data_IF_801215905366
#
_entry.id   IF_801215905366
#
_cell.length_a   1.000
_cell.length_b   1.000
_cell.length_c   1.000
_cell.angle_alpha   90.00
_cell.angle_beta   90.00
_cell.angle_gamma   90.00
#
_symmetry.space_group_name_H-M   'P 1'
#
loop_
_entity.id
_entity.type
_entity.pdbx_description
1 polymer ?
#
# COMPACT_ATOMS: atom_id res chain seq x y z
N UNK A 1 -3.54 -1.40 43.22
CA UNK A 1 -4.49 -1.09 41.81
C UNK A 1 -5.35 -1.96 41.59
N UNK A 2 -6.41 -2.01 41.35
CA UNK A 2 -6.88 -3.12 40.59
C UNK A 2 -7.00 -3.48 39.08
N UNK A 3 -6.47 -4.22 38.60
CA UNK A 3 -6.09 -4.73 37.02
C UNK A 3 -6.83 -4.65 36.65
N UNK A 4 -8.08 -3.63 36.14
CA UNK A 4 -9.49 -3.86 35.31
C UNK A 4 -9.01 -4.99 33.79
N UNK A 5 -9.73 -5.61 33.23
CA UNK A 5 -9.66 -6.47 32.37
C UNK A 5 -8.85 -5.89 31.16
N UNK A 6 -8.22 -6.07 30.14
CA UNK A 6 -7.43 -5.89 29.10
C UNK A 6 -8.20 -4.86 27.86
N UNK A 7 -9.63 -4.88 28.47
CA UNK A 7 -11.00 -5.00 27.20
C UNK A 7 -11.82 -3.82 27.91
N UNK A 8 -11.55 -3.52 29.24
CA UNK A 8 -12.84 -3.00 29.95
C UNK A 8 -12.98 -0.64 29.34
N UNK A 9 -11.26 -0.69 28.40
CA UNK A 9 -11.70 0.41 27.82
C UNK A 9 -12.09 0.43 26.23
N UNK A 10 -12.02 -0.68 25.59
CA UNK A 10 -12.61 -1.10 24.27
C UNK A 10 -13.63 -0.29 23.56
N UNK A 11 -14.66 -0.09 24.86
CA UNK A 11 -15.68 0.57 24.16
C UNK A 11 -15.42 2.05 23.80
N UNK A 12 -14.65 2.84 24.80
CA UNK A 12 -14.55 3.81 24.77
C UNK A 12 -13.63 4.31 23.64
N UNK A 13 -12.04 3.63 23.44
CA UNK A 13 -11.24 3.74 22.19
C UNK A 13 -11.66 3.46 21.00
N UNK A 14 -13.03 2.58 21.19
CA UNK A 14 -13.35 2.07 19.79
C UNK A 14 -14.61 3.72 19.02
N UNK A 15 -14.40 4.48 19.47
CA UNK A 15 -15.02 5.60 18.99
C UNK A 15 -14.35 6.72 19.47
N UNK A 16 -13.29 6.78 19.70
CA UNK A 16 -11.67 7.56 19.21
C UNK A 16 -11.41 7.83 17.68
N UNK A 17 -11.45 8.78 17.51
CA UNK A 17 -10.38 9.09 16.11
C UNK A 17 -8.80 8.18 16.17
N UNK A 18 -8.00 8.20 15.42
CA UNK A 18 -7.26 7.53 14.95
C UNK A 18 -5.63 8.43 16.24
N UNK A 19 -5.76 9.42 15.43
CA UNK A 19 -5.21 10.81 16.30
C UNK A 19 -5.19 10.85 17.98
N UNK A 20 -6.43 10.95 18.16
CA UNK A 20 -7.13 10.88 19.70
C UNK A 20 -6.04 9.58 20.19
N UNK A 21 -6.31 8.43 19.91
CA UNK A 21 -5.88 6.52 20.65
C UNK A 21 -4.32 7.14 20.44
N UNK A 22 -3.85 7.86 19.42
CA UNK A 22 -1.89 8.09 19.50
C UNK A 22 -1.67 9.37 20.50
N UNK A 23 -2.45 10.16 20.75
CA UNK A 23 -2.32 11.06 21.52
C UNK A 23 -2.87 10.31 23.36
N UNK A 24 -3.48 9.76 23.39
CA UNK A 24 -3.30 8.80 24.56
C UNK A 24 -2.44 7.76 24.93
N UNK A 25 -2.16 6.88 24.22
CA UNK A 25 -1.09 6.21 24.17
C UNK A 25 0.26 7.08 24.70
N UNK A 26 0.65 8.19 24.62
CA UNK A 26 1.34 9.16 25.21
C UNK A 26 1.77 9.92 26.23
N UNK A 27 0.20 9.61 27.06
CA UNK A 27 0.22 9.74 28.56
C UNK A 27 0.38 8.99 29.53
N UNK A 28 0.89 7.82 29.22
CA UNK A 28 1.97 6.60 29.78
C UNK A 28 1.91 5.46 29.26
N UNK A 29 2.73 4.64 30.33
CA UNK A 29 3.17 3.13 29.81
C UNK A 29 1.90 2.27 29.58
N UNK A 30 0.80 2.90 30.92
CA UNK A 30 -0.21 1.69 31.04
C UNK A 30 -1.06 1.88 29.72
N UNK A 31 -1.36 3.00 29.73
CA UNK A 31 -2.29 3.97 28.37
C UNK A 31 -1.68 3.13 27.10
N UNK A 32 -0.23 3.27 27.11
CA UNK A 32 0.37 2.74 25.54
C UNK A 32 -0.18 1.16 25.82
N UNK A 33 0.22 0.56 26.77
CA UNK A 33 -0.22 -0.95 26.27
C UNK A 33 -1.75 -1.08 26.23
N UNK A 34 -2.94 -0.18 26.63
CA UNK A 34 -3.86 -0.60 26.82
C UNK A 34 -4.29 -0.45 25.15
N UNK A 35 -3.52 1.12 24.90
CA UNK A 35 -3.84 1.23 22.81
C UNK A 35 -3.04 0.02 22.35
N UNK A 36 -2.06 -0.46 22.30
CA UNK A 36 -1.71 -1.34 21.83
C UNK A 36 -2.11 -3.03 21.87
N UNK A 37 -2.77 -3.51 22.90
CA UNK A 37 -3.94 -4.31 23.51
C UNK A 37 -4.95 -4.61 22.85
N UNK A 38 -5.75 -3.06 22.57
CA UNK A 38 -6.97 -2.61 21.57
C UNK A 38 -7.08 -2.95 20.24
N UNK A 39 -5.21 -2.14 19.83
CA UNK A 39 -5.41 -1.79 18.63
C UNK A 39 -5.43 -3.06 17.82
N UNK A 40 -4.65 -4.61 18.12
CA UNK A 40 -4.60 -5.60 18.12
C UNK A 40 -6.20 -6.44 17.77
N UNK A 41 -6.83 -6.39 18.56
CA UNK A 41 -8.37 -6.32 18.32
C UNK A 41 -8.99 -5.83 16.74
N UNK A 42 -8.48 -4.33 16.81
CA UNK A 42 -9.35 -3.55 16.46
C UNK A 42 -9.46 -3.51 15.05
N UNK A 43 -7.82 -4.29 14.38
CA UNK A 43 -7.68 -3.76 13.40
C UNK A 43 -7.27 -5.33 12.78
N UNK A 44 -8.66 -5.80 12.50
CA UNK A 44 -8.62 -7.46 11.96
C UNK A 44 -9.29 -7.40 10.71
N UNK A 45 -8.50 -7.86 9.62
CA UNK A 45 -8.58 -7.62 8.51
C UNK A 45 -9.98 -8.74 7.99
N UNK A 46 -10.34 -9.48 8.60
CA UNK A 46 -11.29 -10.97 8.40
C UNK A 46 -12.72 -10.29 8.77
N UNK A 47 -12.61 -9.37 9.80
CA UNK A 47 -14.22 -8.31 9.74
C UNK A 47 -14.39 -7.87 8.25
N UNK A 48 -13.85 -7.05 7.69
CA UNK A 48 -14.13 -6.81 6.02
C UNK A 48 -14.04 -8.09 4.70
N UNK A 49 -13.56 -9.14 5.08
CA UNK A 49 -13.84 -10.26 3.89
C UNK A 49 -14.86 -11.17 4.26
N UNK A 50 -14.93 -11.47 5.75
CA UNK A 50 -16.53 -11.81 5.74
C UNK A 50 -17.68 -11.55 4.78
N UNK A 51 -17.69 -10.78 4.61
CA UNK A 51 -18.98 -10.30 3.94
C UNK A 51 -18.62 -11.03 2.30
N UNK A 52 -17.62 -11.49 1.58
CA UNK A 52 -17.30 -12.03 0.34
C UNK A 52 -17.03 -13.21 0.37
N UNK A 53 -16.28 -14.37 1.66
CA UNK A 53 -15.52 -14.98 1.90
C UNK A 53 -15.95 -15.98 3.03
N UNK A 54 -16.02 -17.16 3.29
CA UNK A 54 -15.84 -17.93 4.13
C UNK A 54 -14.39 -18.13 4.97
N UNK A 55 -14.88 -18.02 6.39
CA UNK A 55 -13.20 -18.34 6.74
C UNK A 55 -12.14 -19.06 6.58
N UNK A 56 -12.81 -20.29 5.50
CA UNK A 56 -11.40 -21.22 5.13
C UNK A 56 -11.10 -20.38 3.96
N UNK A 57 -12.26 -19.71 2.76
CA UNK A 57 -12.10 -19.14 1.84
C UNK A 57 -11.21 -17.92 1.95
N UNK A 58 -11.31 -17.30 3.45
CA UNK A 58 -9.99 -16.52 3.71
C UNK A 58 -8.63 -16.74 3.80
N UNK A 59 -8.91 -17.97 4.70
CA UNK A 59 -7.55 -18.52 5.06
C UNK A 59 -6.78 -18.83 3.32
N UNK A 60 -7.24 -19.22 2.76
CA UNK A 60 -6.86 -19.82 1.18
C UNK A 60 -6.37 -18.41 0.37
N UNK A 61 -7.65 -17.42 0.58
CA UNK A 61 -6.85 -16.09 -0.04
C UNK A 61 -5.85 -15.53 0.23
N UNK A 62 -5.67 -15.26 1.95
CA UNK A 62 -4.24 -14.53 2.86
C UNK A 62 -3.35 -15.50 2.10
N UNK A 63 -3.04 -16.69 1.78
CA UNK A 63 -2.15 -17.79 1.33
C UNK A 63 -1.74 -17.02 -0.15
N UNK A 64 -2.50 -16.88 -0.82
CA UNK A 64 -3.05 -16.62 -2.63
C UNK A 64 -2.76 -15.34 -2.70
N UNK A 65 -2.56 -14.05 -1.88
CA UNK A 65 -1.97 -13.01 -1.48
C UNK A 65 -0.97 -12.65 -1.10
N UNK A 66 -0.19 -13.31 -0.40
CA UNK A 66 1.28 -13.85 0.17
C UNK A 66 1.60 -14.21 -1.22
N UNK A 67 1.72 -15.06 -2.06
CA UNK A 67 2.19 -15.61 -3.10
C UNK A 67 2.34 -14.91 -4.47
N UNK A 68 1.19 -14.02 -4.48
CA UNK A 68 1.18 -13.20 -5.66
C UNK A 68 1.22 -11.49 -5.74
N UNK A 69 1.26 -11.13 -4.20
CA UNK A 69 1.57 -9.78 -4.04
C UNK A 69 0.04 -9.29 -4.64
N UNK A 70 -1.11 -9.66 -4.23
CA UNK A 70 -2.57 -9.03 -4.25
C UNK A 70 -2.77 -8.35 -3.56
N UNK A 71 -3.14 -6.63 -3.72
CA UNK A 71 -3.39 -5.69 -2.37
C UNK A 71 -4.91 -5.54 -2.81
N UNK A 72 -5.32 -5.01 -1.23
CA UNK A 72 -6.69 -4.67 -1.02
C UNK A 72 -6.84 -3.38 -1.12
N UNK A 73 -7.25 -2.58 -1.78
CA UNK A 73 -7.55 -1.27 -1.82
C UNK A 73 -8.60 -0.47 -1.62
N UNK A 74 -9.14 0.60 -2.59
CA UNK A 74 -10.15 1.17 -2.40
C UNK A 74 -10.99 1.77 -1.18
N UNK A 75 -12.29 1.43 -1.42
CA UNK A 75 -13.06 2.18 0.13
C UNK A 75 -12.64 1.09 1.17
N UNK A 76 -12.61 0.00 1.12
CA UNK A 76 -11.82 -1.31 1.62
C UNK A 76 -11.32 -0.82 2.82
N UNK A 77 -9.51 -0.55 1.97
CA UNK A 77 -8.63 0.03 3.08
C UNK A 77 -8.84 0.92 4.08
N UNK A 78 -9.97 2.08 3.10
CA UNK A 78 -9.92 3.40 4.30
C UNK A 78 -11.06 2.72 5.45
N UNK A 79 -12.07 1.94 4.96
CA UNK A 79 -12.70 1.28 6.04
C UNK A 79 -12.03 0.58 7.17
N UNK A 80 -10.98 -0.19 6.88
CA UNK A 80 -9.73 -0.60 7.81
C UNK A 80 -9.06 0.51 8.74
N UNK A 81 -8.98 1.53 8.08
CA UNK A 81 -8.31 2.35 8.84
C UNK A 81 -8.93 3.36 9.95
N UNK A 82 -10.11 3.53 9.17
CA UNK A 82 -11.09 3.92 10.16
C UNK A 82 -12.12 3.62 10.99
N UNK A 83 -11.27 1.96 10.73
CA UNK A 83 -12.44 0.80 12.03
C UNK A 83 -13.92 1.03 11.66
N UNK A 84 -14.69 1.70 10.51
CA UNK A 84 -16.13 1.53 9.67
C UNK A 84 -16.24 0.70 8.93
N UNK A 85 -17.54 0.50 8.82
CA UNK A 85 -18.26 0.04 7.88
C UNK A 85 -19.02 0.62 7.00
N UNK A 86 -18.65 0.33 5.63
CA UNK A 86 -19.42 1.22 4.68
C UNK A 86 -20.38 0.15 3.53
N UNK A 87 -21.77 0.38 4.04
CA UNK A 87 -22.53 -0.67 3.41
C UNK A 87 -22.79 -0.62 2.24
N UNK A 88 -22.65 -1.93 1.28
CA UNK A 88 -22.82 -1.65 -0.09
C UNK A 88 -20.96 -1.26 -0.86
N UNK A 89 -20.26 -1.17 -0.03
CA UNK A 89 -18.95 -1.12 -0.76
C UNK A 89 -18.70 -2.34 -1.24
N UNK A 90 -17.67 -2.33 -2.57
CA UNK A 90 -17.23 -3.38 -3.16
C UNK A 90 -15.81 -3.80 -2.60
N UNK A 91 -14.95 -5.26 -2.94
CA UNK A 91 -13.77 -5.78 -2.70
C UNK A 91 -13.12 -5.32 -3.89
N UNK A 92 -12.09 -4.21 -3.38
CA UNK A 92 -11.14 -3.97 -4.97
C UNK A 92 -9.81 -4.61 -4.67
N UNK A 93 -9.26 -5.72 -5.55
CA UNK A 93 -8.42 -6.88 -5.47
C UNK A 93 -7.42 -5.68 -6.46
N UNK A 94 -6.10 -5.65 -6.36
CA UNK A 94 -5.32 -5.24 -7.09
C UNK A 94 -4.26 -6.30 -7.01
N UNK A 95 -3.83 -6.25 -8.86
CA UNK A 95 -2.53 -7.15 -8.78
C UNK A 95 -1.96 -6.82 -10.23
N UNK A 96 -0.78 -7.32 -10.56
CA UNK A 96 0.02 -7.22 -11.70
C UNK A 96 -1.08 -8.24 -12.97
N UNK A 97 -1.32 -7.58 -13.76
CA UNK A 97 -2.06 -8.43 -14.70
C UNK A 97 -1.45 -10.08 -15.56
N UNK A 98 -0.28 -10.02 -15.14
CA UNK A 98 0.33 -11.73 -15.60
C UNK A 98 -0.18 -12.58 -14.18
N UNK A 99 -0.45 -12.25 -13.07
CA UNK A 99 -1.12 -12.81 -11.88
C UNK A 99 -2.67 -12.87 -12.00
N UNK A 100 -3.57 -12.17 -12.82
CA UNK A 100 -4.89 -12.02 -12.87
C UNK A 100 -5.90 -13.36 -12.95
N UNK A 101 -5.23 -14.24 -14.05
CA UNK A 101 -5.65 -15.64 -14.47
C UNK A 101 -5.90 -16.64 -12.81
N UNK A 102 -4.79 -16.34 -12.00
CA UNK A 102 -4.37 -16.98 -10.39
C UNK A 102 -5.69 -16.66 -9.85
N UNK A 103 -6.28 -15.12 -9.69
CA UNK A 103 -7.07 -14.87 -8.74
C UNK A 103 -8.36 -14.96 -9.50
N UNK A 104 -8.74 -15.10 -10.60
CA UNK A 104 -9.24 -15.28 -11.13
C UNK A 104 -10.17 -17.15 -11.17
N UNK A 105 -9.29 -17.81 -10.62
CA UNK A 105 -9.63 -19.32 -10.78
C UNK A 105 -9.83 -19.34 -9.21
N UNK A 106 -9.09 -18.85 -8.03
CA UNK A 106 -9.71 -18.71 -7.11
C UNK A 106 -10.81 -18.15 -7.12
N UNK A 107 -11.23 -16.78 -7.66
CA UNK A 107 -12.49 -16.37 -7.28
C UNK A 107 -13.72 -17.45 -7.65
N UNK A 108 -13.74 -17.94 -8.70
CA UNK A 108 -14.60 -19.05 -9.42
C UNK A 108 -14.98 -20.19 -8.42
N UNK A 109 -13.77 -20.49 -7.86
CA UNK A 109 -13.79 -21.54 -7.05
C UNK A 109 -14.72 -20.85 -5.44
N UNK A 110 -14.41 -19.75 -5.57
CA UNK A 110 -15.09 -19.46 -4.42
C UNK A 110 -16.57 -18.65 -4.65
N UNK A 111 -17.10 -19.40 -5.48
CA UNK A 111 -18.48 -19.12 -6.42
C UNK A 111 -18.77 -17.68 -6.87
N UNK A 112 -18.08 -17.12 -7.25
CA UNK A 112 -18.01 -15.66 -8.25
C UNK A 112 -18.31 -16.07 -9.61
N UNK A 113 -18.72 -15.36 -10.54
CA UNK A 113 -18.72 -15.21 -12.14
C UNK A 113 -18.50 -13.96 -12.41
N UNK A 114 -17.22 -14.08 -13.63
CA UNK A 114 -17.11 -12.87 -13.90
C UNK A 114 -18.12 -12.13 -14.87
N UNK A 115 -18.41 -10.96 -14.72
CA UNK A 115 -19.33 -10.19 -15.70
C UNK A 115 -18.90 -9.29 -16.54
N UNK A 116 -18.41 -9.20 -17.62
CA UNK A 116 -18.05 -8.53 -18.83
C UNK A 116 -18.73 -7.01 -18.62
N UNK A 117 -18.01 -5.90 -18.61
CA UNK A 117 -18.80 -4.59 -19.17
C UNK A 117 -18.89 -4.40 -20.50
N UNK A 118 -20.09 -3.47 -20.97
CA UNK A 118 -19.79 -3.41 -21.98
C UNK A 118 -19.25 -3.04 -23.67
N UNK A 119 -17.91 -2.71 -23.05
CA UNK A 119 -16.84 -2.17 -23.67
C UNK A 119 -15.80 -3.95 -23.48
N UNK A 120 -16.36 -4.64 -23.00
CA UNK A 120 -15.42 -5.75 -22.95
C UNK A 120 -15.59 -7.06 -23.78
N UNK A 121 -14.86 -7.99 -23.88
CA UNK A 121 -15.08 -9.50 -24.36
C UNK A 121 -15.31 -10.09 -23.45
N UNK A 122 -16.33 -11.04 -23.78
CA UNK A 122 -17.36 -11.78 -23.00
C UNK A 122 -16.85 -12.53 -22.09
N UNK A 123 -15.47 -12.76 -22.42
CA UNK A 123 -14.90 -13.64 -21.46
C UNK A 123 -13.73 -13.47 -20.54
N UNK A 124 -13.25 -13.62 -19.67
CA UNK A 124 -12.12 -13.30 -19.32
C UNK A 124 -10.52 -13.12 -20.32
N UNK A 125 -10.85 -14.99 -19.95
CA UNK A 125 -9.61 -15.16 -21.17
C UNK A 125 -9.46 -14.10 -22.28
N UNK A 126 -10.49 -13.84 -22.99
CA UNK A 126 -10.46 -12.77 -23.94
C UNK A 126 -9.59 -11.63 -24.07
N UNK A 127 -10.23 -11.33 -22.65
CA UNK A 127 -9.81 -9.91 -22.26
C UNK A 127 -8.36 -9.65 -21.88
N UNK A 128 -7.93 -11.00 -20.86
CA UNK A 128 -6.58 -11.17 -20.30
C UNK A 128 -5.73 -11.40 -21.33
N UNK A 129 -5.71 -12.28 -22.58
CA UNK A 129 -4.81 -12.35 -23.64
C UNK A 129 -4.79 -10.99 -24.55
N UNK A 130 -5.65 -10.35 -24.46
CA UNK A 130 -5.52 -8.82 -25.20
C UNK A 130 -5.22 -7.65 -23.84
N UNK A 131 -5.17 -7.55 -22.54
CA UNK A 131 -3.96 -7.08 -22.31
C UNK A 131 -2.92 -7.73 -22.28
N UNK A 132 -2.68 -8.75 -22.27
CA UNK A 132 -1.22 -9.47 -22.36
C UNK A 132 -0.36 -9.03 -23.29
N UNK A 133 -0.91 -8.89 -24.97
CA UNK A 133 -0.49 -8.18 -26.18
C UNK A 133 -0.46 -7.14 -25.98
N UNK A 134 -1.39 -6.07 -25.31
CA UNK A 134 -1.36 -4.88 -25.59
C UNK A 134 0.12 -4.21 -24.61
N UNK A 135 0.27 -5.07 -23.22
CA UNK A 135 1.43 -4.80 -22.06
C UNK A 135 3.17 -5.16 -22.40
N UNK A 136 3.04 -6.65 -23.23
CA UNK A 136 3.87 -6.97 -24.31
C UNK A 136 4.58 -5.82 -25.49
N UNK A 137 5.23 -5.48 -25.67
CA UNK A 137 7.06 -5.32 -25.09
C UNK A 137 7.52 -4.24 -24.91
N UNK A 138 7.70 -4.08 -23.81
CA UNK A 138 8.57 -3.07 -23.34
C UNK A 138 8.85 -2.20 -21.76
N UNK A 139 9.16 -2.71 -20.84
CA UNK A 139 8.88 -1.48 -20.12
C UNK A 139 9.65 -0.25 -20.45
N UNK A 140 8.52 0.63 -19.44
CA UNK A 140 8.25 2.21 -20.12
C UNK A 140 9.80 2.91 -20.05
N UNK A 141 9.77 3.61 -21.25
CA UNK A 141 11.42 4.66 -20.54
C UNK A 141 11.62 5.18 -19.09
N UNK A 142 12.46 5.33 -18.42
CA UNK A 142 11.98 6.30 -17.14
C UNK A 142 11.60 7.37 -16.72
N UNK A 143 11.51 8.29 -18.14
CA UNK A 143 11.12 9.31 -18.39
C UNK A 143 9.82 9.54 -19.07
N UNK A 144 9.39 8.33 -19.44
CA UNK A 144 7.98 8.17 -19.91
C UNK A 144 6.75 9.57 -19.05
N UNK A 145 6.34 10.63 -19.59
CA UNK A 145 5.27 11.51 -18.77
C UNK A 145 4.22 10.91 -19.06
N UNK A 146 4.00 9.87 -20.16
CA UNK A 146 2.53 8.99 -20.19
C UNK A 146 3.06 7.35 -19.37
N UNK A 147 2.88 7.32 -18.13
CA UNK A 147 2.36 6.33 -17.49
C UNK A 147 0.85 6.48 -17.78
N UNK A 148 0.93 5.74 -19.14
CA UNK A 148 -0.68 5.24 -19.65
C UNK A 148 -1.23 4.70 -18.74
N UNK A 149 -2.32 5.24 -18.10
CA UNK A 149 -3.19 4.21 -17.15
C UNK A 149 -2.57 2.70 -16.31
N UNK A 150 -2.17 2.61 -15.33
CA UNK A 150 -1.17 1.89 -14.38
C UNK A 150 -2.71 0.83 -14.69
N UNK A 151 -3.88 1.10 -14.14
CA UNK A 151 -4.69 -0.10 -14.92
C UNK A 151 -4.80 -0.45 -16.17
N UNK A 152 -4.63 -1.89 -16.25
CA UNK A 152 -4.52 -2.45 -17.65
C UNK A 152 -6.15 -2.58 -17.87
N UNK A 153 -6.85 -3.41 -16.96
CA UNK A 153 -7.82 -3.84 -17.03
C UNK A 153 -8.52 -3.62 -15.80
N UNK A 154 -9.91 -3.29 -16.01
CA UNK A 154 -10.96 -4.51 -14.19
C UNK A 154 -11.77 -5.02 -14.74
N UNK A 155 -11.64 -6.05 -14.04
CA UNK A 155 -12.53 -7.18 -14.00
C UNK A 155 -13.52 -7.25 -12.79
N UNK A 156 -15.24 -7.74 -13.08
CA UNK A 156 -16.26 -7.24 -12.33
C UNK A 156 -16.38 -8.72 -12.07
N UNK A 157 -16.57 -9.14 -10.47
CA UNK A 157 -16.86 -10.68 -10.39
C UNK A 157 -18.33 -10.43 -8.98
N UNK A 158 -19.23 -11.34 -9.65
CA UNK A 158 -20.46 -11.57 -8.39
C UNK A 158 -20.54 -12.67 -8.43
N UNK A 159 -20.78 -12.80 -7.03
CA UNK A 159 -21.66 -14.12 -6.79
C UNK A 159 -23.07 -14.17 -6.61
N UNK A 160 -23.52 -14.98 -5.70
CA UNK A 160 -24.96 -15.34 -5.79
C UNK A 160 -25.53 -14.64 -4.81
N UNK A 161 -25.32 -13.97 -3.75
CA UNK A 161 -25.49 -12.97 -2.81
C UNK A 161 -25.24 -11.96 -3.38
N UNK A 162 -24.71 -10.75 -4.70
CA UNK A 162 -24.77 -10.08 -5.33
C UNK A 162 -23.59 -9.06 -4.64
N UNK A 163 -22.52 -9.74 -4.31
CA UNK A 163 -21.56 -9.03 -3.48
C UNK A 163 -20.85 -9.18 -4.55
N UNK A 164 -19.75 -7.99 -4.84
CA UNK A 164 -19.19 -7.65 -6.16
C UNK A 164 -17.57 -7.86 -5.47
N UNK A 165 -16.74 -8.24 -6.75
CA UNK A 165 -15.29 -8.15 -6.13
C UNK A 165 -14.98 -7.39 -7.54
N UNK A 166 -13.96 -6.48 -7.29
CA UNK A 166 -13.20 -5.56 -8.87
C UNK A 166 -11.80 -6.30 -8.65
N UNK A 167 -11.81 -7.35 -9.30
CA UNK A 167 -9.90 -7.61 -9.75
C UNK A 167 -9.30 -6.59 -11.00
N UNK A 168 -8.50 -5.59 -10.39
CA UNK A 168 -8.31 -4.25 -10.97
C UNK A 168 -6.41 -5.11 -11.41
N UNK A 169 -6.44 -5.50 -12.62
CA UNK A 169 -4.77 -5.72 -13.27
C UNK A 169 -3.87 -4.55 -13.67
N UNK A 170 -3.05 -4.58 -12.82
CA UNK A 170 -1.90 -3.24 -13.18
C UNK A 170 -0.87 -3.68 -14.37
N UNK A 171 -0.19 -2.45 -15.53
CA UNK A 171 0.04 -3.28 -16.17
C UNK A 171 1.59 -3.65 -15.40
N UNK A 172 2.26 -2.93 -14.38
CA UNK A 172 3.43 -2.97 -13.78
C UNK A 172 3.41 -3.39 -12.76
N UNK A 173 3.33 -2.24 -11.60
CA UNK A 173 3.32 -2.30 -9.87
C UNK A 173 1.48 -2.49 -9.65
N UNK A 174 0.95 -3.26 -9.32
CA UNK A 174 -0.30 -2.82 -8.55
C UNK A 174 -0.04 -1.29 -7.34
N UNK A 175 1.07 -1.10 -7.32
CA UNK A 175 1.16 0.25 -6.06
C UNK A 175 0.96 1.50 -7.19
N UNK A 176 1.81 1.29 -8.57
CA UNK A 176 1.52 2.60 -9.50
C UNK A 176 0.15 2.47 -9.53
N UNK A 177 -0.70 2.00 -9.66
CA UNK A 177 -2.53 2.28 -10.10
C UNK A 177 -3.13 2.93 -8.66
N UNK A 178 -2.53 2.56 -7.23
CA UNK A 178 -2.81 3.21 -5.80
C UNK A 178 -1.99 4.82 -5.89
N UNK A 179 -1.21 5.19 -6.29
CA UNK A 179 -0.24 6.49 -6.47
C UNK A 179 -0.79 7.30 -7.48
N UNK A 180 -1.78 6.65 -8.71
CA UNK A 180 -2.38 7.34 -10.08
C UNK A 180 -3.66 7.41 -9.52
N UNK A 181 -4.07 7.06 -8.03
CA UNK A 181 -5.81 7.35 -7.93
C UNK A 181 -5.71 8.66 -7.64
N UNK A 182 -7.48 8.74 -7.94
CA UNK A 182 -8.02 10.49 -7.70
C UNK A 182 -7.81 11.48 -7.01
N UNK A 183 -6.99 11.56 -5.64
CA UNK A 183 -6.77 12.18 -4.87
C UNK A 183 -6.15 11.00 -3.34
N UNK A 184 -5.35 11.93 -2.49
CA UNK A 184 -4.46 11.30 -1.82
C UNK A 184 -5.45 10.43 -0.96
N UNK A 185 -6.40 10.73 -0.27
CA UNK A 185 -6.93 10.27 0.45
C UNK A 185 -7.73 9.02 0.40
N UNK A 186 -7.85 7.86 -0.62
CA UNK A 186 -8.01 6.73 -1.45
C UNK A 186 -6.57 5.77 -1.23
N UNK A 187 -4.84 6.66 -1.33
CA UNK A 187 -3.94 5.98 -1.47
C UNK A 187 -3.44 5.11 -0.31
N UNK A 188 -4.34 4.50 0.32
CA UNK A 188 -3.95 3.49 1.44
C UNK A 188 -4.22 2.01 1.04
N UNK A 189 -3.43 1.12 1.05
CA UNK A 189 -3.67 -0.41 0.66
C UNK A 189 -3.44 -1.60 1.87
N UNK A 190 -3.70 -2.93 1.47
CA UNK A 190 -3.55 -3.53 2.46
C UNK A 190 -2.93 -4.86 1.64
N UNK A 191 -1.90 -5.45 2.05
CA UNK A 191 -0.65 -6.52 1.19
C UNK A 191 -0.94 -7.56 2.29
N UNK A 192 -0.81 -8.84 2.28
CA UNK A 192 -0.64 -10.07 3.06
C UNK A 192 -0.24 -9.46 4.47
N UNK A 193 0.47 -8.82 4.90
CA UNK A 193 1.54 -8.83 6.44
C UNK A 193 0.93 -7.51 6.61
N UNK A 194 0.63 -5.98 6.20
CA UNK A 194 0.63 -4.91 6.86
C UNK A 194 -0.37 -4.24 5.69
N UNK A 195 -1.38 -3.21 6.72
CA UNK A 195 -2.08 -2.16 5.77
C UNK A 195 -1.15 -0.99 5.95
N UNK A 196 -1.14 -0.11 4.78
CA UNK A 196 -0.24 1.06 4.55
C UNK A 196 -1.38 2.28 4.41
N UNK A 197 -1.14 2.96 4.96
CA UNK A 197 -1.69 4.65 4.58
C UNK A 197 -0.28 5.29 4.50
N UNK A 198 -0.44 6.11 2.79
CA UNK A 198 0.42 6.45 2.38
C UNK A 198 0.65 8.48 2.86
N UNK A 199 -0.62 9.25 3.06
CA UNK A 199 -0.98 10.14 3.85
C UNK A 199 -1.49 10.36 4.60
N UNK A 200 -0.93 9.72 6.07
CA UNK A 200 -2.10 9.10 6.89
C UNK A 200 -2.34 10.52 7.79
N UNK A 201 -1.79 11.02 8.03
CA UNK A 201 -2.16 12.67 8.92
C UNK A 201 -3.27 13.28 8.21
N UNK A 202 -2.95 13.62 7.20
CA UNK A 202 -4.04 14.47 6.29
C UNK A 202 -5.11 13.90 6.24
N UNK A 203 -5.03 12.17 5.74
CA UNK A 203 -6.55 11.63 5.48
C UNK A 203 -7.09 11.20 6.69
N UNK A 204 -6.69 10.89 7.62
CA UNK A 204 -6.89 10.32 8.82
C UNK A 204 -7.50 11.28 10.33
N UNK A 205 -6.45 12.07 10.52
CA UNK A 205 -6.51 13.08 11.34
C UNK A 205 -7.30 14.68 10.73
N UNK A 206 -6.52 15.81 9.45
CA UNK A 206 -6.88 15.87 9.08
C UNK A 206 -8.23 16.38 8.36
N UNK A 207 -8.52 15.57 7.98
CA UNK A 207 -9.51 14.96 6.90
C UNK A 207 -9.26 15.87 5.27
N UNK A 208 -8.03 16.08 5.00
CA UNK A 208 -7.42 16.20 3.74
C UNK A 208 -7.58 15.84 2.94
N UNK A 209 -7.83 16.00 1.39
CA UNK A 209 -7.45 15.07 0.20
C UNK A 209 -6.77 15.99 -1.06
N UNK A 210 -5.71 15.60 -1.54
CA UNK A 210 -5.20 16.66 -2.15
C UNK A 210 -5.73 15.63 -4.18
N UNK A 211 -6.30 16.75 -4.80
CA UNK A 211 -6.54 15.42 -5.65
C UNK A 211 -5.53 15.62 -7.04
N UNK A 212 -5.71 14.27 -7.26
CA UNK A 212 -4.05 14.01 -8.62
C UNK A 212 -4.54 14.53 -9.99
N UNK A 213 -3.89 14.72 -10.72
CA UNK A 213 -4.13 15.42 -12.13
C UNK A 213 -4.99 15.22 -12.88
N UNK A 214 -5.71 13.40 -12.61
CA UNK A 214 -6.71 13.48 -13.36
C UNK A 214 -8.34 13.67 -12.84
N UNK A 215 -8.29 14.42 -14.02
CA UNK A 215 -9.44 15.05 -13.35
C UNK A 215 -11.18 15.71 -14.69
N UNK A 216 -11.10 14.06 -15.38
CA UNK A 216 -12.53 14.04 -15.91
C UNK A 216 -13.48 13.44 -15.15
N UNK A 217 -14.65 13.58 -16.00
CA UNK A 217 -16.03 13.48 -14.60
C UNK A 217 -16.01 12.22 -14.10
N UNK A 218 -15.37 11.11 -14.03
CA UNK A 218 -15.46 9.60 -13.32
C UNK A 218 -14.42 9.90 -11.97
N UNK A 219 -13.63 10.97 -12.27
CA UNK A 219 -12.37 11.11 -11.19
C UNK A 219 -12.75 12.55 -10.52
N UNK A 220 -13.59 13.07 -11.13
CA UNK A 220 -14.62 14.40 -10.15
C UNK A 220 -15.74 13.82 -9.65
N UNK A 221 -16.40 13.04 -10.05
CA UNK A 221 -17.47 11.85 -9.13
C UNK A 221 -16.91 11.16 -8.37
N UNK A 222 -15.88 10.81 -8.39
CA UNK A 222 -15.11 9.35 -7.50
C UNK A 222 -14.42 10.82 -6.18
N UNK A 223 -14.00 12.00 -6.76
CA UNK A 223 -13.92 12.64 -5.05
C UNK A 223 -15.20 13.14 -4.53
N UNK A 224 -15.88 13.66 -5.33
CA UNK A 224 -17.58 14.05 -4.12
C UNK A 224 -17.74 12.60 -3.66
N UNK A 225 -17.51 11.80 -4.26
CA UNK A 225 -18.54 10.28 -2.88
C UNK A 225 -17.17 10.33 -1.40
N UNK A 226 -16.57 10.71 -1.73
CA UNK A 226 -15.15 10.96 -0.46
C UNK A 226 -15.27 12.14 0.03
N UNK A 227 -16.14 13.73 -0.49
CA UNK A 227 -16.55 14.89 -0.30
C UNK A 227 -17.78 14.42 0.98
N UNK A 228 -18.32 13.68 0.42
CA UNK A 228 -19.78 13.24 1.34
C UNK A 228 -19.27 12.70 2.61
N UNK A 229 -18.30 11.86 2.55
CA UNK A 229 -18.00 11.24 3.29
C UNK A 229 -17.16 11.97 4.65
N UNK A 230 -16.68 13.09 4.28
CA UNK A 230 -16.32 14.00 5.12
C UNK A 230 -14.49 14.58 4.88
N UNK A 231 -14.22 13.84 3.68
CA UNK A 231 -12.92 14.40 3.54
C UNK A 231 -13.10 15.68 2.65
N UNK A 232 -11.97 16.94 3.00
CA UNK A 232 -12.00 18.05 2.11
C UNK A 232 -11.14 18.07 0.99
N UNK A 233 -11.59 18.30 -0.29
CA UNK A 233 -9.90 18.44 -1.54
C UNK A 233 -9.39 19.56 -0.86
N UNK A 234 -8.60 20.01 -1.27
CA UNK A 234 -7.52 21.12 -0.78
C UNK A 234 -6.35 21.28 -1.91
N UNK A 235 -5.95 22.15 -1.92
CA UNK A 235 -5.02 22.55 -3.14
C UNK A 235 -3.71 23.02 -1.93
N UNK A 236 -2.58 22.21 -2.56
CA UNK A 236 -1.57 22.32 -1.54
C UNK A 236 -0.51 23.42 -2.24
N UNK A 237 0.38 24.14 -1.56
CA UNK A 237 1.89 25.07 -1.54
C UNK A 237 2.77 24.49 -1.26
N UNK A 238 4.12 24.77 -1.91
CA UNK A 238 5.34 24.56 -1.18
C UNK A 238 5.08 24.83 0.43
N UNK A 239 4.61 25.80 1.17
CA UNK A 239 4.88 26.02 2.43
C UNK A 239 3.16 25.22 3.12
N UNK A 240 3.15 24.23 3.13
CA UNK A 240 1.89 23.66 3.46
C UNK A 240 2.75 22.81 4.96
N UNK A 241 1.73 23.28 5.71
CA UNK A 241 2.35 23.00 7.23
C UNK A 241 2.71 21.00 7.27
N UNK A 242 1.49 20.55 6.22
CA UNK A 242 1.39 18.95 6.16
C UNK A 242 3.02 18.38 5.32
N UNK A 243 3.78 17.99 5.54
CA UNK A 243 4.90 17.97 4.91
C UNK A 243 5.00 16.79 4.48
N UNK A 244 3.83 15.91 4.41
CA UNK A 244 3.42 14.74 3.71
C UNK A 244 2.62 15.08 2.35
N UNK A 245 2.65 16.24 2.07
CA UNK A 245 2.73 17.03 0.71
C UNK A 245 3.71 17.55 -0.13
N UNK A 246 4.70 17.58 0.42
CA UNK A 246 5.87 18.50 -0.12
C UNK A 246 6.71 17.13 -1.07
N UNK A 247 7.13 18.23 -1.74
CA UNK A 247 8.15 17.50 -2.77
C UNK A 247 9.38 16.80 -2.27
N UNK A 248 9.32 16.25 -1.58
CA UNK A 248 10.32 15.08 -0.71
C UNK A 248 10.07 13.25 -1.16
N UNK A 249 11.54 12.94 -1.23
CA UNK A 249 11.29 11.42 -1.69
C UNK A 249 10.93 10.53 -0.37
N UNK A 250 9.46 9.92 -0.74
CA UNK A 250 8.72 9.12 0.23
C UNK A 250 8.86 8.12 -0.65
N UNK A 251 8.82 6.97 0.76
CA UNK A 251 8.46 5.36 0.51
C UNK A 251 7.55 4.93 1.03
N UNK A 252 6.98 3.67 0.64
CA UNK A 252 5.88 2.98 1.54
C UNK A 252 6.48 2.53 2.87
N UNK A 253 5.95 2.81 3.56
CA UNK A 253 6.18 2.40 5.08
C UNK A 253 7.62 3.63 5.37
N UNK A 254 7.74 4.82 5.14
CA UNK A 254 8.62 5.84 5.62
C UNK A 254 7.85 6.44 6.68
N UNK A 255 8.52 7.22 7.57
CA UNK A 255 7.95 8.10 8.74
C UNK A 255 6.46 8.97 8.56
N UNK A 256 5.85 8.85 7.35
CA UNK A 256 5.00 10.01 7.14
C UNK A 256 3.76 8.59 7.04
N UNK A 257 3.87 7.42 6.29
CA UNK A 257 2.90 6.74 6.58
C UNK A 257 2.77 5.99 7.81
N UNK A 258 1.28 5.48 7.76
CA UNK A 258 0.64 5.23 8.86
C UNK A 258 0.82 3.25 8.82
N UNK A 259 1.77 2.38 9.34
CA UNK A 259 1.57 0.91 9.31
C UNK A 259 1.03 0.19 10.44
N UNK A 260 -0.01 -0.59 9.87
CA UNK A 260 -0.54 -1.56 10.77
C UNK A 260 0.02 -2.92 10.35
N UNK A 261 0.41 -3.86 11.33
CA UNK A 261 0.46 -5.17 10.94
C UNK A 261 -0.66 -6.05 10.91
N UNK A 262 -0.77 -6.86 10.39
CA UNK A 262 -2.02 -7.92 10.00
C UNK A 262 -1.76 -9.06 10.87
N UNK A 263 -2.74 -9.28 11.52
CA UNK A 263 -2.73 -10.69 12.73
C UNK A 263 -2.72 -11.75 11.48
N UNK A 264 -1.36 -12.48 11.19
CA UNK A 264 -1.06 -13.41 10.11
C UNK A 264 -1.46 -14.71 10.72
N UNK A 265 -2.11 -16.14 10.28
CA UNK A 265 -2.28 -17.56 10.98
C UNK A 265 -0.82 -17.94 11.20
N UNK A 266 0.31 -17.63 11.03
CA UNK A 266 1.48 -18.14 11.19
C UNK A 266 2.38 -17.39 12.43
N UNK A 267 1.47 -16.31 12.78
CA UNK A 267 2.05 -15.14 13.63
C UNK A 267 2.26 -16.23 15.23
N UNK A 268 1.93 -17.20 15.46
CA UNK A 268 2.29 -18.64 16.37
C UNK A 268 3.75 -19.22 15.85
N UNK A 269 4.11 -19.27 14.69
CA UNK A 269 5.21 -19.94 14.56
C UNK A 269 6.72 -18.82 14.42
N UNK A 270 6.58 -18.30 15.20
CA UNK A 270 8.63 -17.82 15.13
C UNK A 270 9.34 -17.28 14.62
N UNK A 271 9.04 -16.93 13.13
CA UNK A 271 10.33 -15.94 12.19
C UNK A 271 9.58 -15.02 12.01
N UNK A 272 10.32 -14.01 12.14
CA UNK A 272 11.58 -13.08 11.69
C UNK A 272 11.64 -12.83 10.27
N UNK A 273 11.76 -11.53 9.83
CA UNK A 273 11.53 -10.47 9.02
C UNK A 273 10.32 -10.96 7.94
N UNK A 274 10.17 -9.57 8.10
CA UNK A 274 8.59 -8.98 7.34
C UNK A 274 9.44 -9.08 5.96
N UNK A 275 9.10 -10.09 5.02
CA UNK A 275 9.46 -10.19 3.39
C UNK A 275 8.88 -9.20 2.45
N UNK A 276 7.95 -8.46 2.98
CA UNK A 276 6.74 -7.42 2.16
C UNK A 276 8.36 -6.63 1.20
N UNK A 277 7.94 -6.69 0.58
CA UNK A 277 8.43 -6.16 -1.01
C UNK A 277 8.53 -4.94 -1.06
N UNK A 278 7.24 -4.57 -1.04
CA UNK A 278 6.09 -3.22 -0.90
C UNK A 278 7.20 -2.03 -0.81
N UNK A 279 7.75 -1.99 0.49
CA UNK A 279 8.45 -1.21 1.21
C UNK A 279 9.57 -0.13 0.05
N UNK A 280 9.85 -1.02 -0.87
CA UNK A 280 10.90 -0.67 -2.48
C UNK A 280 10.23 0.33 -2.83
N UNK A 281 8.73 0.52 -2.72
CA UNK A 281 8.36 1.58 -3.48
C UNK A 281 8.82 3.20 -3.11
N UNK A 282 8.96 3.58 -3.74
CA UNK A 282 9.53 5.37 -3.83
C UNK A 282 8.75 6.40 -4.67
N UNK A 283 8.37 7.07 -4.18
CA UNK A 283 7.86 8.25 -5.14
C UNK A 283 7.87 9.94 -4.71
N UNK A 284 7.90 10.73 -5.52
CA UNK A 284 7.90 12.26 -4.93
C UNK A 284 6.33 12.87 -5.47
N UNK A 285 6.21 13.60 -4.59
CA UNK A 285 5.07 14.23 -5.12
C UNK A 285 5.46 15.76 -6.17
N UNK A 286 5.14 15.83 -7.20
CA UNK A 286 5.32 17.47 -7.79
C UNK A 286 4.59 17.67 -7.78
N UNK A 287 4.34 19.50 -7.06
CA UNK A 287 3.14 20.41 -6.22
C UNK A 287 2.54 21.06 -7.69
N UNK A 288 3.87 21.25 -8.77
CA UNK A 288 3.69 22.16 -9.71
C UNK A 288 3.26 21.70 -10.78
N UNK A 289 2.90 20.58 -11.35
CA UNK A 289 2.56 20.31 -12.62
C UNK A 289 1.42 21.42 -13.32
N UNK A 290 2.01 22.06 -14.17
CA UNK A 290 1.31 23.55 -15.31
C UNK A 290 -0.07 23.00 -15.74
N UNK A 291 -0.79 21.42 -15.88
CA UNK A 291 -1.38 21.06 -15.90
C UNK A 291 -2.51 20.42 -15.54
N UNK A 292 -2.85 20.62 -13.92
CA UNK A 292 -3.69 21.09 -13.44
C UNK A 292 -3.96 20.13 -11.68
N UNK A 293 -2.54 19.47 -11.15
CA UNK A 293 -2.44 19.05 -9.50
C UNK A 293 -1.35 18.68 -9.61
N UNK A 294 -1.00 18.04 -8.82
CA UNK A 294 -0.01 17.39 -8.21
C UNK A 294 0.11 15.94 -8.79
N UNK A 295 1.12 15.23 -9.23
CA UNK A 295 1.83 14.18 -9.83
C UNK A 295 2.38 13.21 -8.83
N UNK A 296 2.45 11.98 -8.78
CA UNK A 296 3.62 11.45 -8.16
C UNK A 296 4.40 10.95 -9.14
N UNK A 297 5.74 10.88 -8.89
CA UNK A 297 6.67 10.92 -10.11
C UNK A 297 7.46 9.77 -9.38
N UNK A 298 7.63 8.71 -10.26
CA UNK A 298 8.64 7.77 -10.39
C UNK A 298 9.22 7.08 -11.54
N UNK A 299 9.82 6.16 -11.82
CA UNK A 299 10.10 5.79 -12.99
C UNK A 299 10.09 3.57 -12.81
N UNK A 300 10.17 3.58 -13.82
CA UNK A 300 9.71 1.62 -14.14
C UNK A 300 11.65 1.60 -14.69
N UNK A 301 11.88 0.78 -13.73
CA UNK A 301 13.68 0.34 -14.19
C UNK A 301 13.80 -0.93 -14.80
N UNK A 302 14.10 -1.51 -15.83
CA UNK A 302 14.15 -2.70 -16.64
C UNK A 302 15.36 -4.07 -15.38
N UNK A 303 16.17 -3.30 -14.56
CA UNK A 303 16.28 -4.36 -13.83
C UNK A 303 15.59 -4.88 -12.18
N UNK A 304 14.61 -3.99 -12.34
CA UNK A 304 13.54 -4.47 -11.62
C UNK A 304 12.18 -4.91 -12.15
N UNK A 305 12.46 -5.49 -13.49
CA UNK A 305 11.17 -6.45 -14.03
C UNK A 305 9.70 -4.99 -14.32
N UNK A 306 10.29 -3.77 -14.22
CA UNK A 306 9.17 -3.21 -14.06
C UNK A 306 7.84 -3.19 -12.53
N UNK A 307 8.60 -3.99 -12.02
CA UNK A 307 7.20 -4.58 -11.36
C UNK A 307 7.14 -3.45 -9.90
N UNK A 308 8.24 -2.88 -9.68
CA UNK A 308 8.40 -1.16 -8.59
C UNK A 308 8.52 -0.31 -8.72
N UNK A 309 7.70 0.53 -8.23
CA UNK A 309 8.03 2.07 -8.86
C UNK A 309 8.97 2.76 -8.02
N UNK A 310 10.34 3.73 -8.61
CA UNK A 310 11.33 3.73 -7.67
C UNK A 310 11.78 5.26 -8.52
N UNK A 311 11.89 5.96 -7.67
CA UNK A 311 12.97 7.05 -7.98
C UNK A 311 14.16 7.10 -8.55
N UNK A 312 14.37 7.84 -9.31
CA UNK A 312 15.90 7.65 -9.73
C UNK A 312 17.28 7.96 -8.68
N UNK A 313 16.59 9.16 -7.85
CA UNK A 313 17.66 9.41 -7.21
C UNK A 313 17.87 8.03 -5.95
N UNK A 314 16.27 7.73 -5.68
CA UNK A 314 17.25 6.13 -4.55
C UNK A 314 17.33 5.16 -4.86
N UNK A 315 17.22 4.83 -6.64
CA UNK A 315 18.41 3.98 -7.57
C UNK A 315 19.27 3.82 -7.27
N UNK A 316 19.84 5.43 -7.49
CA UNK A 316 21.30 5.69 -7.90
C UNK A 316 22.09 5.25 -6.42
N UNK A 317 21.54 5.76 -5.45
CA UNK A 317 21.95 5.58 -4.01
C UNK A 317 22.38 4.20 -3.73
N UNK A 318 21.30 3.38 -4.12
CA UNK A 318 21.76 2.10 -4.28
C UNK A 318 22.86 1.41 -4.88
N UNK A 319 22.46 1.55 -6.47
CA UNK A 319 24.02 1.16 -7.48
C UNK A 319 25.26 2.11 -6.71
N UNK A 320 25.42 2.70 -6.51
CA UNK A 320 26.45 3.58 -6.44
C UNK A 320 27.20 3.16 -4.83
N UNK A 321 26.29 2.24 -3.75
CA UNK A 321 26.91 1.36 -2.56
C UNK A 321 26.99 -0.15 -3.20
N UNK A 322 26.81 -0.20 -4.20
CA UNK A 322 26.89 -1.83 -4.60
C UNK A 322 27.88 -1.75 -5.66
N UNK A 323 29.01 -3.17 -5.41
CA UNK A 323 30.31 -3.34 -6.70
C UNK A 323 29.46 -3.50 -7.64
N UNK A 324 29.05 -2.78 -8.43
CA UNK A 324 28.31 -3.53 -9.94
C UNK A 324 29.19 -3.57 -11.11
N UNK A 325 29.97 -4.39 -11.82
CA UNK A 325 31.10 -4.50 -12.78
C UNK A 325 29.94 -4.25 -13.74
N UNK A 326 30.73 -2.79 -13.59
CA UNK A 326 30.23 -2.29 -15.43
C UNK A 326 30.96 -2.24 -16.32
N UNK A 327 30.91 -3.47 -17.17
CA UNK A 327 31.46 -3.69 -18.45
C UNK A 327 30.45 -3.04 -19.45
N UNK A 328 31.32 -1.65 -20.27
CA UNK A 328 30.80 -1.05 -21.02
C UNK A 328 29.18 -0.55 -21.81
N UNK A 329 28.78 0.13 -20.68
CA UNK A 329 27.83 0.77 -20.67
C UNK A 329 26.34 -0.18 -21.68
N UNK A 330 25.98 -1.85 -21.57
CA UNK A 330 24.87 -2.50 -21.18
C UNK A 330 25.42 -3.48 -20.30
N UNK A 331 25.06 -3.43 -18.99
CA UNK A 331 24.90 -4.58 -17.90
C UNK A 331 24.55 -5.56 -18.39
N UNK A 332 26.04 -6.81 -18.51
CA UNK A 332 26.14 -8.17 -19.21
C UNK A 332 25.38 -9.10 -17.86
N UNK A 333 24.05 -9.41 -17.96
CA UNK A 333 23.28 -10.04 -16.87
C UNK A 333 23.92 -11.43 -17.17
N UNK A 334 25.25 -12.08 -16.30
CA UNK A 334 25.73 -13.19 -15.96
C UNK A 334 24.89 -13.72 -14.59
N UNK A 335 23.87 -14.76 -14.90
CA UNK A 335 23.40 -15.99 -14.27
C UNK A 335 22.30 -14.88 -12.81
N UNK A 336 20.81 -15.17 -13.29
CA UNK A 336 20.03 -14.19 -12.39
C UNK A 336 19.32 -15.12 -11.83
N UNK A 337 18.88 -15.83 -10.75
CA UNK A 337 18.09 -15.45 -10.15
C UNK A 337 18.47 -14.55 -7.83
N UNK A 338 19.77 -14.78 -7.60
CA UNK A 338 19.83 -14.51 -6.58
C UNK A 338 20.35 -12.46 -6.44
N UNK A 339 20.65 -12.50 -7.45
CA UNK A 339 21.15 -10.89 -7.14
C UNK A 339 20.12 -9.70 -7.53
N UNK A 340 19.28 -9.98 -7.99
CA UNK A 340 17.95 -9.31 -7.98
C UNK A 340 16.97 -9.11 -6.62
N UNK A 341 17.11 -10.25 -5.98
CA UNK A 341 16.74 -10.58 -4.86
C UNK A 341 17.64 -9.82 -3.70
N UNK A 342 18.51 -9.60 -4.05
CA UNK A 342 19.80 -9.40 -2.83
C UNK A 342 19.79 -7.28 -3.41
N UNK A 343 19.54 -6.78 -4.81
CA UNK A 343 18.91 -5.87 -4.99
C UNK A 343 18.23 -5.21 -4.53
N UNK A 344 16.74 -6.04 -4.01
CA UNK A 344 15.84 -5.73 -3.65
C UNK A 344 15.48 -5.71 -2.17
N UNK A 345 16.52 -6.15 -1.54
CA UNK A 345 16.91 -6.46 -0.01
C UNK A 345 17.74 -5.17 0.11
N UNK A 346 18.82 -4.67 -0.67
CA UNK A 346 19.23 -3.45 -0.37
C UNK A 346 18.81 -1.74 -0.42
N UNK A 347 17.70 -1.98 -1.53
CA UNK A 347 16.87 -1.13 -1.67
C UNK A 347 15.82 -0.82 -0.57
N UNK A 348 15.39 -1.60 0.21
CA UNK A 348 14.33 -1.79 0.80
C UNK A 348 15.47 -1.62 2.71
N UNK A 349 16.49 -2.04 2.76
CA UNK A 349 17.49 -1.99 3.48
C UNK A 349 18.21 -0.52 3.70
N UNK A 350 18.49 -0.13 2.77
CA UNK A 350 19.03 1.58 2.65
C UNK A 350 18.64 2.30 3.05
N UNK A 351 17.06 2.64 3.33
CA UNK A 351 16.62 3.62 4.39
C UNK A 351 16.12 2.84 5.64
N UNK A 352 15.94 1.44 5.97
CA UNK A 352 16.23 1.26 7.19
C UNK A 352 16.99 1.73 8.22
N UNK A 353 18.29 2.28 8.16
CA UNK A 353 19.52 3.07 8.44
C UNK A 353 18.88 3.84 8.96
N UNK A 354 18.18 4.17 10.47
CA UNK A 354 18.17 5.16 11.29
C UNK A 354 19.53 5.27 11.56
N UNK A 355 20.46 6.26 12.09
CA UNK A 355 21.49 7.42 11.99
C UNK A 355 22.28 5.41 13.32
N UNK A 356 22.83 4.74 12.39
CA UNK A 356 24.53 3.79 13.17
C UNK A 356 24.87 4.38 14.47
N UNK A 357 24.42 4.04 15.38
CA UNK A 357 25.45 4.68 16.62
C UNK A 357 26.41 3.71 16.34
N UNK A 358 27.56 4.96 17.11
CA UNK A 358 28.60 4.48 16.72
C UNK A 358 29.55 3.11 17.34
N UNK A 359 30.01 2.73 16.45
CA UNK A 359 30.79 1.27 16.99
C UNK A 359 31.60 1.76 18.44
N UNK A 360 31.00 0.71 19.25
CA UNK A 360 31.73 1.42 20.54
C UNK A 360 31.35 -0.53 21.12
N UNK A 361 32.50 -1.41 21.11
CA UNK A 361 33.51 -2.15 22.25
C UNK A 361 32.46 -2.28 23.04
N UNK A 362 32.30 -3.27 24.02
CA UNK A 362 31.77 -3.42 25.56
C UNK A 362 30.17 -3.95 25.92
N UNK A 363 29.97 -4.67 26.45
CA UNK A 363 28.42 -5.30 26.57
C UNK A 363 28.09 -5.13 27.85
N UNK A 364 26.67 -4.62 27.79
CA UNK A 364 26.07 -5.36 29.21
C UNK A 364 24.49 -5.56 28.64
N UNK A 365 23.90 -6.89 29.37
CA UNK A 365 22.78 -7.40 28.44
C UNK A 365 21.30 -6.74 29.29
N UNK A 366 20.79 -5.95 28.77
CA UNK A 366 19.19 -5.76 29.30
C UNK A 366 18.86 -4.45 28.39
N UNK A 367 18.31 -4.91 27.10
CA UNK A 367 17.04 -4.05 26.01
C UNK A 367 17.00 -4.32 24.83
N UNK A 368 15.96 -5.27 24.76
CA UNK A 368 15.73 -6.06 23.09
C UNK A 368 14.14 -5.40 23.67
N UNK A 369 13.80 -4.43 22.79
CA UNK A 369 12.57 -3.77 21.99
C UNK A 369 12.48 -2.35 21.22
N UNK A 370 12.76 -2.93 20.34
CA UNK A 370 13.22 -1.56 19.08
C UNK A 370 12.78 -2.16 17.70
N UNK A 371 11.50 -2.53 17.19
CA UNK A 371 11.33 -3.19 15.89
C UNK A 371 10.01 -2.53 15.53
N UNK A 372 9.78 -1.15 15.50
CA UNK A 372 8.21 -0.72 15.34
C UNK A 372 8.41 0.76 14.55
N UNK A 373 8.56 1.21 13.17
CA UNK A 373 8.55 2.32 13.08
C UNK A 373 7.88 3.46 14.13
N UNK A 374 7.79 4.41 14.26
CA UNK A 374 6.93 5.05 15.49
C UNK A 374 6.50 6.73 14.60
N UNK A 375 5.32 6.94 14.54
CA UNK A 375 4.48 8.20 14.31
C UNK A 375 5.75 9.20 15.01
N UNK A 376 6.50 9.47 15.20
CA UNK A 376 7.62 10.61 15.73
C UNK A 376 8.53 11.53 15.47
N UNK A 377 8.99 10.98 14.05
CA UNK A 377 9.28 11.83 12.60
C UNK A 377 8.48 12.62 11.70
N UNK A 378 7.86 13.82 12.89
CA UNK A 378 6.98 14.21 12.07
C UNK A 378 7.05 15.43 13.17
N UNK A 379 7.95 16.19 12.92
CA UNK A 379 8.39 17.68 13.47
C UNK A 379 7.73 18.83 13.24
N UNK A 380 6.30 19.35 14.13
CA UNK A 380 5.66 20.25 14.20
C UNK A 380 6.89 21.29 14.69
N UNK A 381 6.46 22.13 13.21
CA UNK A 381 7.36 23.67 13.33
C UNK A 381 6.02 24.43 12.79
#
# INVERSE_FOLDING_TARGET
>A
MLLLPDTAHDLLFRDLAPLDLYNYSKANREAYQSITSFRKRAYTLNKYLLPYFTEEQITQFRALRKKLGVLISGSTAIQFFEREEYKGSDLDLYVNYSQGYAVKTFLLKAGYHFWPRSTQEQTFEANADRVTRMVHPRVPPPDSLYADLAIAEVFDFYNAADKKIQLIASKYSPVDAILQFHSTCVMNFITHSHAYSLYARATFAERRSVPSRANGPREVKAREKYNDRGWKTIKVSCDDPATEFHDILRRVGDKYCWVIPLDHPSDNQGHTEDNDLVGIHTWKMDPFDYYGGPLMTYGFYPHLNGMYCVVEEALSTVISKTPLLLEYGSITYTDAPSWHYDLLRLVKNMFDEGPVPPKNIGKSEDDQAELGVSFQDIKLK
#
